data_IF_276278774661
#
_entry.id   IF_276278774661
#
_cell.length_a   1.000
_cell.length_b   1.000
_cell.length_c   1.000
_cell.angle_alpha   90.00
_cell.angle_beta   90.00
_cell.angle_gamma   90.00
#
_symmetry.space_group_name_H-M   'P 1'
#
loop_
_entity.id
_entity.type
_entity.pdbx_description
1 polymer ?
#
# COMPACT_ATOMS: atom_id res chain seq x y z
N UNK A 1 -85.91 17.98 37.69
CA UNK A 1 -85.13 18.92 36.56
C UNK A 1 -83.98 19.60 37.61
N UNK A 2 -83.59 18.75 38.41
CA UNK A 2 -82.30 18.96 39.25
C UNK A 2 -81.16 18.30 39.59
N UNK A 3 -81.29 16.80 38.45
CA UNK A 3 -80.08 16.09 38.17
C UNK A 3 -79.05 16.25 37.20
N UNK A 4 -79.86 16.70 35.78
CA UNK A 4 -78.68 16.98 34.75
C UNK A 4 -78.15 18.38 35.27
N UNK A 5 -78.07 18.94 36.10
CA UNK A 5 -77.05 19.87 36.54
C UNK A 5 -75.88 19.74 37.32
N UNK A 6 -76.35 18.96 38.26
CA UNK A 6 -75.07 18.01 39.53
C UNK A 6 -74.39 17.21 38.19
N UNK A 7 -74.95 16.24 37.02
CA UNK A 7 -74.42 15.80 36.59
C UNK A 7 -73.18 16.44 35.38
N UNK A 8 -73.42 17.69 34.96
CA UNK A 8 -72.63 18.45 34.22
C UNK A 8 -71.55 19.21 35.03
N UNK A 9 -71.91 19.29 36.35
CA UNK A 9 -70.62 20.16 37.45
C UNK A 9 -69.96 18.71 37.62
N UNK A 10 -70.02 17.71 37.65
CA UNK A 10 -69.17 16.34 37.80
C UNK A 10 -68.75 15.75 36.88
N UNK A 11 -68.74 16.25 35.67
CA UNK A 11 -68.55 15.92 34.66
C UNK A 11 -67.38 17.19 34.47
N UNK A 12 -67.39 18.32 34.49
CA UNK A 12 -66.74 19.49 34.64
C UNK A 12 -65.43 19.22 35.50
N UNK A 13 -65.78 19.40 36.66
CA UNK A 13 -64.81 18.70 37.67
C UNK A 13 -63.81 17.83 37.31
N UNK A 14 -64.24 16.30 36.81
CA UNK A 14 -63.66 15.50 36.09
C UNK A 14 -62.56 16.14 34.79
N UNK A 15 -63.34 16.68 34.06
CA UNK A 15 -62.36 17.34 33.03
C UNK A 15 -60.85 18.15 32.98
N UNK A 16 -61.10 18.77 34.12
CA UNK A 16 -60.29 20.01 34.99
C UNK A 16 -59.38 19.28 35.66
N UNK A 17 -59.45 18.11 36.59
CA UNK A 17 -58.79 17.53 36.97
C UNK A 17 -58.02 16.34 35.99
N UNK A 18 -58.51 16.04 35.29
CA UNK A 18 -57.57 15.41 34.05
C UNK A 18 -56.89 16.08 33.38
N UNK A 19 -57.14 17.44 33.19
CA UNK A 19 -56.21 18.58 32.65
C UNK A 19 -55.20 19.23 33.18
N UNK A 20 -55.06 18.76 34.40
CA UNK A 20 -54.59 19.33 35.56
C UNK A 20 -53.18 18.12 35.82
N UNK A 21 -54.01 17.11 35.70
CA UNK A 21 -52.85 16.12 35.64
C UNK A 21 -52.03 15.71 33.91
N UNK A 22 -53.09 15.34 33.13
CA UNK A 22 -52.35 15.28 31.84
C UNK A 22 -51.56 16.14 31.48
N UNK A 23 -51.91 17.54 31.80
CA UNK A 23 -50.72 18.22 31.05
C UNK A 23 -49.25 18.55 31.38
N UNK A 24 -49.27 18.59 33.06
CA UNK A 24 -48.23 18.25 33.03
C UNK A 24 -47.37 16.89 32.86
N UNK A 25 -47.86 15.72 32.83
CA UNK A 25 -47.25 14.60 32.60
C UNK A 25 -46.63 14.39 31.21
N UNK A 26 -47.62 14.86 30.23
CA UNK A 26 -47.31 15.09 28.52
C UNK A 26 -45.74 16.10 28.59
N UNK A 27 -45.96 17.51 29.24
CA UNK A 27 -45.24 18.32 29.59
C UNK A 27 -43.81 17.54 30.23
N UNK A 28 -43.75 16.63 30.90
CA UNK A 28 -42.46 16.25 31.58
C UNK A 28 -42.14 15.09 30.61
N UNK A 29 -43.14 14.35 30.08
CA UNK A 29 -42.46 13.29 29.25
C UNK A 29 -41.74 13.96 27.49
N UNK A 30 -42.21 15.00 27.22
CA UNK A 30 -42.12 15.30 26.20
C UNK A 30 -40.43 16.37 26.73
N UNK A 31 -40.29 16.37 27.56
CA UNK A 31 -38.65 17.55 28.04
C UNK A 31 -37.76 16.19 28.54
N UNK A 32 -38.50 15.27 29.09
CA UNK A 32 -37.43 13.40 29.11
C UNK A 32 -37.30 13.44 27.33
N UNK A 33 -38.39 13.07 26.53
CA UNK A 33 -37.72 12.39 25.63
C UNK A 33 -36.81 13.98 24.72
N UNK A 34 -36.67 15.03 24.47
CA UNK A 34 -36.21 16.18 24.28
C UNK A 34 -34.46 16.09 24.62
N UNK A 35 -34.38 15.51 26.31
CA UNK A 35 -33.36 15.40 26.68
C UNK A 35 -32.27 14.28 26.31
N UNK A 36 -33.06 12.71 26.23
CA UNK A 36 -32.62 12.09 25.49
C UNK A 36 -32.29 11.91 24.13
N UNK A 37 -33.13 12.74 23.54
CA UNK A 37 -32.72 13.08 21.79
C UNK A 37 -31.23 13.86 21.70
N UNK A 38 -31.30 14.72 22.46
CA UNK A 38 -29.93 15.61 22.79
C UNK A 38 -28.50 15.25 23.26
N UNK A 39 -29.03 14.19 24.09
CA UNK A 39 -27.66 13.22 24.69
C UNK A 39 -27.76 12.46 23.06
N UNK A 40 -28.05 11.55 23.21
CA UNK A 40 -28.08 10.56 21.78
C UNK A 40 -27.36 11.46 20.82
N UNK A 41 -27.96 12.37 20.30
CA UNK A 41 -27.10 13.36 19.16
C UNK A 41 -25.82 13.43 19.68
N UNK A 42 -25.44 14.28 20.50
CA UNK A 42 -24.55 14.57 21.15
C UNK A 42 -23.74 13.45 21.05
N UNK A 43 -23.96 12.03 21.81
CA UNK A 43 -23.27 11.12 21.98
C UNK A 43 -22.45 10.59 20.72
N UNK A 44 -23.23 10.53 19.56
CA UNK A 44 -23.68 9.89 18.00
C UNK A 44 -22.29 11.26 17.64
N UNK A 45 -22.33 12.43 17.56
CA UNK A 45 -21.38 13.51 16.93
C UNK A 45 -19.68 12.76 17.41
N UNK A 46 -19.98 12.86 19.04
CA UNK A 46 -18.78 12.40 19.45
C UNK A 46 -17.83 11.29 19.20
N UNK A 47 -18.84 10.04 19.31
CA UNK A 47 -18.48 8.50 18.55
C UNK A 47 -17.73 8.76 17.50
N UNK A 48 -18.41 8.88 16.22
CA UNK A 48 -18.09 9.53 14.78
C UNK A 48 -17.06 9.82 14.73
N UNK A 49 -17.07 11.46 15.40
CA UNK A 49 -15.24 12.20 15.66
C UNK A 49 -13.95 11.19 16.26
N UNK A 50 -14.22 10.88 16.61
CA UNK A 50 -13.61 10.17 17.48
C UNK A 50 -12.99 9.04 16.84
N UNK A 51 -14.18 8.30 16.24
CA UNK A 51 -13.83 7.28 15.24
C UNK A 51 -12.85 7.82 13.92
N UNK A 52 -13.36 9.00 13.13
CA UNK A 52 -12.81 9.69 12.20
C UNK A 52 -11.38 9.96 12.28
N UNK A 53 -11.33 10.15 13.69
CA UNK A 53 -9.58 10.90 14.11
C UNK A 53 -8.76 9.28 14.39
N UNK A 54 -9.37 8.55 14.80
CA UNK A 54 -8.81 7.53 14.62
C UNK A 54 -8.39 6.40 13.45
N UNK A 55 -9.18 6.80 13.08
CA UNK A 55 -8.96 6.30 11.38
C UNK A 55 -7.86 7.35 10.34
N UNK A 56 -8.24 8.74 10.60
CA UNK A 56 -6.94 9.17 10.31
C UNK A 56 -5.29 8.73 10.74
N UNK A 57 -5.73 8.83 11.94
CA UNK A 57 -4.08 8.32 12.61
C UNK A 57 -3.65 6.99 12.41
N UNK A 58 -4.36 5.85 12.22
CA UNK A 58 -4.52 4.86 11.79
C UNK A 58 -3.73 4.53 10.68
N UNK A 59 -4.60 5.47 9.63
CA UNK A 59 -3.80 5.41 8.18
C UNK A 59 -2.86 6.10 7.92
N UNK A 60 -2.61 6.86 8.62
CA UNK A 60 -1.06 7.86 8.90
C UNK A 60 0.10 7.04 9.31
N UNK A 61 -0.03 6.02 10.47
CA UNK A 61 1.01 5.51 10.82
C UNK A 61 1.48 4.43 9.99
N UNK A 62 0.32 3.55 9.40
CA UNK A 62 0.27 2.79 8.11
C UNK A 62 1.19 3.50 7.25
N UNK A 63 0.35 4.45 6.97
CA UNK A 63 1.65 4.96 5.59
C UNK A 63 3.28 5.33 5.80
N UNK A 64 3.31 5.60 6.94
CA UNK A 64 4.65 6.37 7.59
C UNK A 64 5.46 4.79 7.89
N UNK A 65 5.12 3.30 8.11
CA UNK A 65 5.45 1.90 7.99
C UNK A 65 5.72 1.31 6.45
N UNK A 66 5.30 1.37 5.79
CA UNK A 66 5.04 1.29 4.32
C UNK A 66 6.25 1.83 4.17
N UNK A 67 6.12 3.40 4.00
CA UNK A 67 7.12 3.90 3.46
C UNK A 67 8.70 3.59 4.42
N UNK A 68 8.83 3.90 5.05
CA UNK A 68 10.24 3.16 6.23
C UNK A 68 10.43 1.47 6.06
N UNK A 69 9.36 0.87 5.57
CA UNK A 69 9.82 -0.35 4.95
C UNK A 69 10.50 -0.74 3.45
N UNK A 70 9.48 0.58 2.21
CA UNK A 70 9.88 0.71 1.32
C UNK A 70 11.91 1.28 1.06
N UNK A 71 12.09 2.19 2.08
CA UNK A 71 12.79 2.90 2.23
C UNK A 71 14.40 1.97 2.72
N UNK A 72 14.16 1.08 3.79
CA UNK A 72 15.00 -0.10 4.25
C UNK A 72 14.98 -0.86 2.98
N UNK A 73 14.02 -1.88 1.96
CA UNK A 73 14.17 -2.49 1.33
C UNK A 73 14.84 -1.95 0.08
N UNK A 74 14.94 -0.66 -0.14
CA UNK A 74 15.98 0.08 -1.53
C UNK A 74 17.39 -0.05 -0.80
N UNK A 75 17.66 0.44 0.61
CA UNK A 75 18.74 0.57 1.05
C UNK A 75 19.62 -0.83 1.44
N UNK A 76 18.85 -1.95 1.62
CA UNK A 76 19.21 -3.22 1.24
C UNK A 76 19.39 -3.97 -0.36
N UNK A 77 19.11 -2.84 -1.38
CA UNK A 77 19.29 -3.52 -2.82
C UNK A 77 20.82 -2.79 -2.93
N UNK A 78 20.92 -1.56 -2.26
CA UNK A 78 22.55 -0.63 -2.58
C UNK A 78 23.47 -1.40 -1.91
N UNK A 79 23.32 -1.89 -0.68
CA UNK A 79 24.02 -2.94 -0.09
C UNK A 79 24.73 -4.05 -0.96
N UNK A 80 23.04 -4.96 -1.37
CA UNK A 80 23.63 -6.14 -2.12
C UNK A 80 24.50 -5.56 -3.47
N UNK A 81 24.28 -4.59 -3.63
CA UNK A 81 25.09 -4.13 -5.46
C UNK A 81 26.82 -3.68 -4.71
N UNK A 82 26.94 -2.89 -3.74
CA UNK A 82 28.33 -3.00 -2.54
C UNK A 82 29.07 -4.36 -2.82
N UNK A 83 27.99 -5.20 -2.17
CA UNK A 83 28.54 -7.18 -1.86
C UNK A 83 28.58 -7.31 -3.42
N UNK A 84 28.00 -7.33 -4.12
CA UNK A 84 28.42 -7.84 -5.27
C UNK A 84 29.49 -7.13 -6.41
N UNK A 85 29.76 -6.00 -5.95
CA UNK A 85 30.94 -5.41 -6.22
C UNK A 85 32.31 -5.92 -5.52
N UNK A 86 32.30 -6.60 -4.59
CA UNK A 86 33.76 -7.12 -4.67
C UNK A 86 33.71 -8.80 -4.65
N UNK A 87 32.53 -9.40 -4.73
CA UNK A 87 32.63 -11.18 -5.37
C UNK A 87 33.66 -11.17 -6.66
N UNK A 88 34.28 -12.34 -6.58
CA UNK A 88 35.09 -12.83 -7.53
C UNK A 88 34.19 -13.14 -8.69
N UNK A 89 35.19 -12.23 -9.84
CA UNK A 89 34.64 -12.34 -11.27
C UNK A 89 34.02 -12.93 -11.70
N UNK A 90 33.45 -14.41 -10.97
CA UNK A 90 32.83 -15.21 -12.20
C UNK A 90 31.81 -15.67 -12.23
N UNK A 91 31.04 -16.78 -13.09
CA UNK A 91 29.63 -16.60 -13.25
C UNK A 91 29.13 -17.56 -12.26
N UNK A 92 30.06 -18.29 -11.66
CA UNK A 92 29.57 -19.29 -10.21
C UNK A 92 29.24 -18.36 -9.27
N UNK A 93 29.91 -17.44 -8.95
CA UNK A 93 30.04 -16.79 -7.78
C UNK A 93 28.82 -15.43 -7.82
N UNK A 94 28.72 -15.05 -8.75
CA UNK A 94 27.30 -14.01 -9.39
C UNK A 94 25.91 -15.00 -9.32
N UNK A 95 25.58 -16.22 -9.89
CA UNK A 95 25.03 -16.91 -9.82
C UNK A 95 24.45 -17.55 -8.32
N UNK A 96 25.43 -17.45 -7.80
CA UNK A 96 25.35 -18.43 -6.25
C UNK A 96 24.62 -17.54 -5.46
N UNK A 97 25.35 -15.70 -5.45
CA UNK A 97 24.76 -14.41 -4.82
C UNK A 97 23.32 -14.27 -5.20
N UNK A 98 22.80 -14.36 -6.85
CA UNK A 98 21.62 -14.50 -7.23
C UNK A 98 20.27 -15.36 -6.15
N UNK A 99 21.03 -16.92 -6.24
CA UNK A 99 20.06 -18.03 -5.93
C UNK A 99 20.17 -17.45 -4.79
N UNK A 100 20.66 -16.63 -3.64
CA UNK A 100 20.72 -16.50 -2.07
C UNK A 100 19.94 -15.83 -1.89
N UNK A 101 19.76 -15.03 -2.81
CA UNK A 101 18.97 -13.38 -2.90
C UNK A 101 17.75 -13.95 -3.14
N UNK A 102 16.22 -14.44 -2.11
CA UNK A 102 15.24 -14.73 -2.39
C UNK A 102 14.51 -13.96 -1.42
N UNK A 103 13.16 -13.76 -1.67
CA UNK A 103 12.02 -12.99 -0.59
C UNK A 103 11.08 -14.17 -1.01
N UNK A 104 10.26 -14.50 0.54
CA UNK A 104 9.23 -15.08 0.46
C UNK A 104 8.19 -14.27 -0.13
N UNK A 105 7.18 -14.07 -0.58
CA UNK A 105 5.87 -13.80 -1.44
C UNK A 105 4.51 -14.79 -1.18
N UNK A 106 3.68 -13.78 -0.14
CA UNK A 106 2.28 -14.52 -0.02
C UNK A 106 1.59 -13.98 -1.94
N UNK A 107 1.36 -15.72 -2.28
CA UNK A 107 0.63 -15.31 -3.34
C UNK A 107 -0.85 -16.53 -3.70
N UNK A 108 -1.86 -15.64 -4.14
CA UNK A 108 -2.83 -16.77 -4.60
C UNK A 108 -2.66 -17.52 -5.46
N UNK A 109 -2.76 -19.23 -5.37
CA UNK A 109 -3.07 -19.58 -6.74
C UNK A 109 -4.51 -19.43 -7.52
N UNK A 110 -4.53 -20.00 -8.52
CA UNK A 110 -5.86 -20.18 -9.39
C UNK A 110 -6.94 -20.80 -8.60
N UNK A 111 -6.90 -21.29 -7.79
CA UNK A 111 -7.66 -21.89 -6.91
C UNK A 111 -8.20 -20.91 -5.86
N UNK A 112 -7.41 -20.05 -5.65
CA UNK A 112 -7.85 -18.89 -4.50
C UNK A 112 -6.78 -19.13 -3.20
N UNK A 113 -6.12 -19.94 -3.08
CA UNK A 113 -5.51 -20.48 -2.16
C UNK A 113 -4.32 -19.47 -1.86
N UNK A 114 -4.19 -19.52 -0.79
CA UNK A 114 -2.95 -18.50 -0.42
C UNK A 114 -1.54 -19.23 0.26
N UNK A 115 -0.34 -19.19 -0.80
CA UNK A 115 0.48 -20.05 -0.60
C UNK A 115 1.91 -19.12 -0.32
N UNK A 116 2.90 -19.72 0.32
CA UNK A 116 3.73 -18.83 0.78
C UNK A 116 4.75 -19.29 -0.63
N UNK A 117 5.42 -18.21 -1.81
CA UNK A 117 6.30 -18.67 -2.52
C UNK A 117 7.93 -18.03 -2.67
N UNK A 118 9.47 -18.63 -2.62
CA UNK A 118 10.08 -17.78 -2.80
C UNK A 118 10.42 -17.64 -3.66
N UNK A 119 10.24 -16.20 -4.23
CA UNK A 119 10.61 -15.50 -5.67
C UNK A 119 11.96 -14.66 -5.05
N UNK A 120 12.96 -14.93 -6.68
CA UNK A 120 14.31 -14.20 -6.57
C UNK A 120 13.82 -12.48 -6.44
N UNK A 121 15.06 -12.11 -5.71
CA UNK A 121 15.14 -10.64 -5.47
C UNK A 121 15.27 -9.80 -6.49
N UNK A 122 16.43 -10.09 -7.59
CA UNK A 122 16.86 -9.83 -8.81
C UNK A 122 16.15 -10.66 -9.89
N UNK A 123 15.69 -10.13 -10.84
CA UNK A 123 14.90 -10.51 -12.46
C UNK A 123 16.57 -10.32 -12.97
N UNK A 124 17.67 -9.53 -12.71
CA UNK A 124 18.61 -9.16 -13.98
C UNK A 124 20.17 -8.64 -12.90
N UNK A 125 21.15 -9.39 -12.97
CA UNK A 125 22.19 -9.13 -12.61
C UNK A 125 23.19 -9.01 -13.43
N UNK A 126 24.51 -8.17 -13.71
CA UNK A 126 25.30 -7.71 -14.88
C UNK A 126 26.53 -7.61 -14.09
N UNK A 127 27.72 -8.01 -14.42
CA UNK A 127 28.72 -7.23 -14.08
C UNK A 127 29.21 -6.58 -15.45
N UNK A 128 29.83 -5.27 -15.73
CA UNK A 128 30.07 -4.33 -16.86
C UNK A 128 31.24 -4.09 -16.30
N UNK A 129 32.73 -3.98 -17.73
CA UNK A 129 33.38 -3.02 -17.78
C UNK A 129 33.49 -1.22 -17.88
N UNK A 130 34.45 -1.00 -18.04
CA UNK A 130 34.27 0.52 -18.09
C UNK A 130 33.76 0.63 -19.47
N UNK A 131 34.01 -0.25 -20.34
CA UNK A 131 33.21 0.61 -21.54
C UNK A 131 32.00 0.18 -21.71
N UNK A 132 31.42 -0.27 -20.77
CA UNK A 132 29.86 -0.77 -20.71
C UNK A 132 29.59 -2.27 -21.16
N UNK A 133 29.98 -3.03 -21.60
CA UNK A 133 30.26 -4.66 -21.93
C UNK A 133 30.31 -5.56 -21.45
N UNK A 134 28.64 -6.24 -21.02
CA UNK A 134 28.83 -6.97 -19.85
C UNK A 134 29.60 -8.05 -19.96
N UNK A 135 30.37 -8.48 -19.06
CA UNK A 135 31.58 -9.78 -18.85
C UNK A 135 30.47 -10.85 -18.04
N UNK A 136 28.96 -10.37 -17.48
CA UNK A 136 28.53 -11.30 -16.71
C UNK A 136 27.38 -11.09 -16.71
N UNK A 137 26.27 -11.84 -17.15
CA UNK A 137 24.62 -11.64 -16.91
C UNK A 137 23.98 -12.51 -16.26
N UNK A 138 23.21 -12.56 -15.20
CA UNK A 138 22.25 -13.54 -14.84
C UNK A 138 21.12 -12.76 -15.29
N UNK A 139 20.06 -13.58 -15.89
CA UNK A 139 18.54 -12.89 -15.73
C UNK A 139 17.69 -14.35 -15.96
N UNK A 140 16.40 -13.55 -15.17
CA UNK A 140 15.83 -14.80 -14.36
C UNK A 140 16.17 -16.20 -14.04
N UNK A 141 17.36 -15.95 -13.32
CA UNK A 141 17.85 -16.95 -12.37
C UNK A 141 19.28 -17.98 -13.49
N UNK A 142 18.90 -17.64 -14.26
CA UNK A 142 19.72 -18.44 -15.34
C UNK A 142 21.54 -17.25 -16.45
N UNK A 143 22.26 -18.01 -16.26
CA UNK A 143 23.65 -17.73 -17.16
C UNK A 143 23.18 -17.08 -17.99
N UNK A 144 23.55 -16.23 -18.52
CA UNK A 144 23.33 -15.38 -20.02
C UNK A 144 24.71 -16.00 -20.82
N UNK A 145 24.62 -16.53 -22.02
CA UNK A 145 25.87 -17.31 -23.04
C UNK A 145 26.23 -15.51 -23.43
N UNK A 146 27.61 -16.31 -23.98
CA UNK A 146 28.42 -14.90 -24.27
C UNK A 146 28.50 -14.32 -25.26
N UNK A 147 27.77 -15.01 -26.51
CA UNK A 147 27.18 -14.51 -27.64
C UNK A 147 25.71 -13.29 -27.56
N UNK A 148 25.10 -13.53 -26.13
CA UNK A 148 23.60 -12.70 -25.84
C UNK A 148 24.69 -11.20 -25.04
N UNK A 149 25.76 -11.12 -24.67
CA UNK A 149 26.60 -10.61 -23.74
C UNK A 149 26.37 -8.64 -24.46
N UNK A 150 25.76 -7.92 -23.81
CA UNK A 150 25.31 -6.26 -24.63
C UNK A 150 26.14 -5.93 -24.45
N UNK A 151 26.55 -4.72 -25.22
CA UNK A 151 27.40 -3.13 -25.03
C UNK A 151 26.34 -2.34 -24.24
N UNK A 152 26.27 -2.06 -22.97
CA UNK A 152 25.02 -0.87 -22.54
C UNK A 152 25.33 0.04 -22.49
N UNK A 153 26.77 0.70 -23.07
CA UNK A 153 26.59 2.04 -22.59
C UNK A 153 25.87 2.52 -23.91
N UNK A 154 25.00 1.61 -24.77
CA UNK A 154 24.29 2.67 -25.80
C UNK A 154 23.32 2.28 -24.73
N UNK A 155 21.97 3.00 -24.09
CA UNK A 155 20.80 2.96 -23.93
C UNK A 155 19.95 2.19 -24.56
N UNK A 156 20.11 2.17 -26.44
CA UNK A 156 19.49 1.16 -26.76
C UNK A 156 19.71 -0.31 -26.73
N UNK A 157 20.83 -0.50 -25.76
CA UNK A 157 21.35 -1.66 -25.97
C UNK A 157 20.76 -2.73 -24.51
N UNK A 158 20.01 -1.81 -23.57
CA UNK A 158 19.79 -2.61 -22.49
C UNK A 158 18.13 -3.28 -22.69
N UNK A 159 17.98 -3.61 -21.67
CA UNK A 159 16.97 -4.79 -21.52
C UNK A 159 15.49 -3.55 -21.85
N UNK A 160 15.19 -2.66 -21.54
CA UNK A 160 14.48 -1.63 -21.37
C UNK A 160 14.31 -1.05 -22.82
N UNK A 161 15.32 -0.59 -23.92
CA UNK A 161 16.22 -0.21 -24.63
C UNK A 161 16.17 1.26 -24.46
N UNK A 162 16.14 2.14 -23.46
CA UNK A 162 16.21 3.73 -22.75
C UNK A 162 16.55 3.68 -21.32
N UNK A 163 17.65 2.85 -20.72
CA UNK A 163 17.81 2.97 -19.24
C UNK A 163 19.43 3.65 -19.41
N UNK A 164 19.40 4.43 -18.69
CA UNK A 164 21.11 5.48 -18.57
C UNK A 164 21.86 4.88 -17.57
N UNK A 165 21.17 3.76 -16.79
CA UNK A 165 22.12 3.48 -15.46
C UNK A 165 23.59 3.43 -15.58
N UNK A 166 23.92 3.04 -16.80
CA UNK A 166 25.21 2.83 -17.19
C UNK A 166 26.60 3.75 -17.10
N UNK A 167 25.79 4.96 -17.88
CA UNK A 167 25.98 6.18 -18.08
C UNK A 167 26.32 7.23 -16.19
N UNK A 168 24.99 6.98 -15.63
CA UNK A 168 24.87 7.54 -14.33
C UNK A 168 25.63 7.11 -13.43
N UNK A 169 26.04 5.52 -13.47
CA UNK A 169 26.85 4.71 -12.74
C UNK A 169 28.65 5.09 -12.89
N UNK A 170 28.76 5.12 -13.96
CA UNK A 170 30.11 5.45 -14.19
C UNK A 170 31.21 6.93 -13.53
N UNK A 171 30.02 7.68 -13.65
CA UNK A 171 30.18 9.01 -12.99
C UNK A 171 30.13 9.06 -11.54
N UNK A 172 30.41 7.66 -10.72
CA UNK A 172 30.23 7.72 -9.27
C UNK A 172 31.34 7.71 -8.56
N UNK A 173 31.43 7.93 -7.39
CA UNK A 173 33.11 7.93 -6.39
C UNK A 173 32.55 6.28 -5.58
N UNK A 174 33.97 5.90 -5.42
CA UNK A 174 33.89 4.73 -4.94
C UNK A 174 32.85 4.16 -3.64
N UNK A 175 31.86 3.52 -3.68
CA UNK A 175 31.04 3.05 -2.45
C UNK A 175 29.48 3.96 -2.70
N UNK A 176 29.60 4.30 -4.15
CA UNK A 176 27.77 5.05 -4.31
C UNK A 176 27.53 4.19 -5.19
N UNK A 177 25.93 4.37 -5.22
CA UNK A 177 25.01 3.65 -6.20
C UNK A 177 23.85 4.43 -6.72
N UNK A 178 23.96 4.47 -7.97
CA UNK A 178 22.91 4.97 -8.74
C UNK A 178 21.69 3.75 -8.51
N UNK A 179 20.62 4.80 -8.14
CA UNK A 179 19.22 4.09 -8.08
C UNK A 179 18.15 4.67 -9.32
N UNK A 180 18.19 3.97 -10.27
CA UNK A 180 16.83 4.40 -11.25
C UNK A 180 15.86 5.03 -10.57
N UNK A 181 14.60 5.39 -11.51
CA UNK A 181 13.51 5.81 -11.55
C UNK A 181 13.25 4.19 -11.80
N UNK A 182 11.54 3.81 -11.53
CA UNK A 182 10.88 2.49 -12.11
C UNK A 182 10.85 2.52 -13.36
N UNK A 183 11.50 1.71 -13.82
CA UNK A 183 11.33 1.52 -15.86
C UNK A 183 10.51 0.04 -15.80
N UNK A 184 10.13 0.23 -17.19
CA UNK A 184 9.45 -1.33 -17.80
C UNK A 184 8.74 -0.68 -19.10
N UNK A 185 8.13 -1.51 -19.72
CA UNK A 185 7.30 -1.53 -20.88
C UNK A 185 6.11 -1.17 -20.33
N UNK A 186 5.55 -0.18 -21.43
CA UNK A 186 4.17 0.51 -21.69
C UNK A 186 2.84 -0.50 -21.85
N UNK A 187 2.19 -0.37 -20.82
CA UNK A 187 0.95 -1.25 -21.06
C UNK A 187 0.12 -0.36 -21.77
N UNK A 188 -0.61 -0.50 -22.93
CA UNK A 188 -1.91 -0.23 -23.45
C UNK A 188 -3.14 -0.60 -22.36
N UNK A 189 -4.08 0.47 -22.80
CA UNK A 189 -5.43 -0.42 -21.84
C UNK A 189 -6.07 -1.61 -22.33
N UNK A 190 -5.77 -2.02 -23.76
CA UNK A 190 -6.24 -2.91 -24.09
C UNK A 190 -5.51 -4.15 -23.81
N UNK A 191 -4.47 -4.55 -23.68
CA UNK A 191 -3.55 -5.27 -22.71
C UNK A 191 -3.85 -5.67 -21.49
N UNK A 192 -3.91 -4.44 -20.77
CA UNK A 192 -4.40 -4.18 -19.42
C UNK A 192 -6.00 -5.24 -18.75
N UNK A 193 -6.86 -4.82 -20.13
CA UNK A 193 -8.47 -5.03 -19.83
C UNK A 193 -7.78 -6.73 -20.24
N UNK A 194 -7.29 -7.47 -20.84
CA UNK A 194 -6.57 -8.58 -21.28
C UNK A 194 -5.69 -9.18 -20.30
N UNK A 195 -6.11 -8.72 -19.38
CA UNK A 195 -5.19 -9.19 -18.03
C UNK A 195 -3.37 -9.08 -17.72
N UNK A 196 -2.80 -8.65 -19.00
CA UNK A 196 -1.21 -8.15 -19.10
C UNK A 196 -1.18 -7.17 -17.72
N UNK A 197 -0.09 -6.93 -17.42
CA UNK A 197 0.13 -6.27 -15.88
C UNK A 197 1.55 -5.23 -16.47
N UNK A 198 1.70 -4.19 -15.54
CA UNK A 198 2.74 -3.55 -15.86
C UNK A 198 4.11 -4.46 -14.94
N UNK A 199 5.17 -4.20 -15.52
CA UNK A 199 6.19 -5.07 -14.54
C UNK A 199 7.27 -3.94 -15.04
N UNK A 200 7.59 -3.37 -13.78
CA UNK A 200 8.53 -2.26 -13.44
C UNK A 200 9.50 -3.16 -12.98
N UNK A 201 10.86 -1.92 -12.79
CA UNK A 201 11.99 -2.48 -12.54
C UNK A 201 12.67 -1.21 -11.73
N UNK A 202 13.71 -1.58 -10.62
CA UNK A 202 14.55 -0.69 -10.10
C UNK A 202 15.77 -1.40 -10.66
N UNK A 203 16.46 -0.02 -11.03
CA UNK A 203 18.08 -0.53 -11.09
C UNK A 203 18.93 -0.03 -10.21
N UNK A 204 19.82 -0.59 -9.78
CA UNK A 204 20.82 -0.08 -9.00
C UNK A 204 22.33 -0.84 -9.65
N UNK A 205 23.31 0.56 -9.90
CA UNK A 205 24.68 0.76 -10.51
C UNK A 205 25.39 1.66 -9.93
#
# INVERSE_FOLDING_TARGET
MAETKKDKQLFSIGRIFFLLIVIPLSLMAFLIANGIFKVGDSARERATSVLDLKSQEEIKIRAINTAEEVANFLRERENDVLVASILPGSEAAFKSFVDQKKRNLWVRDKDGKIQKVAAPLFSEMSLIDRSGNEIIRIANGAVVGKNQLRNVAAPGNTTFKSEDYFSKAIGLGKGEVHVSHVTGWYVTKQDFEKGKRYTGVVRFA
#
